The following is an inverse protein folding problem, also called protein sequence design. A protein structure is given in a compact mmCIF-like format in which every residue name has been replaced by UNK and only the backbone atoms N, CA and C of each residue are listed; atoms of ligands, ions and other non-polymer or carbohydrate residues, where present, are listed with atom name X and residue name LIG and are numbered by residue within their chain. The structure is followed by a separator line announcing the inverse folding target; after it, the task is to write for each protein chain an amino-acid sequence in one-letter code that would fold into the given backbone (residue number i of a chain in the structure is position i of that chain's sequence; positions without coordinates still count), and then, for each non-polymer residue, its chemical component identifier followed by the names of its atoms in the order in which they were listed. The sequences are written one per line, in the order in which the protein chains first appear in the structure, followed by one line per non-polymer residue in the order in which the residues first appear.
data_IF_566869541444
#
_entry.id   IF_566869541444
#
_cell.length_a   1.000
_cell.length_b   1.000
_cell.length_c   1.000
_cell.angle_alpha   90.00
_cell.angle_beta   90.00
_cell.angle_gamma   90.00
#
_symmetry.space_group_name_H-M   'P 1'
#
loop_
_entity.id
_entity.type
_entity.pdbx_description
1 polymer ?
#
# COMPACT_ATOMS: atom_id res chain seq x y z
N UNK A 1 15.28 16.35 -32.20
CA UNK A 1 15.32 17.27 -30.62
C UNK A 1 14.19 16.71 -29.56
N UNK A 2 14.45 15.77 -28.51
CA UNK A 2 13.52 15.39 -27.76
C UNK A 2 14.01 16.85 -25.99
N UNK A 3 13.06 17.73 -26.11
CA UNK A 3 12.90 18.54 -25.12
C UNK A 3 13.59 18.27 -24.26
N UNK A 4 14.39 18.75 -23.12
CA UNK A 4 14.44 18.53 -21.81
C UNK A 4 13.58 19.01 -21.46
N UNK A 5 12.74 17.89 -20.58
CA UNK A 5 11.47 18.17 -19.29
C UNK A 5 12.29 18.90 -17.73
N UNK A 6 12.11 19.81 -18.58
CA UNK A 6 12.41 20.77 -16.63
C UNK A 6 12.23 20.24 -15.55
N UNK A 7 12.72 20.49 -14.67
CA UNK A 7 13.06 20.13 -13.36
C UNK A 7 12.25 20.63 -12.27
N UNK A 8 11.15 20.68 -12.71
CA UNK A 8 9.80 21.15 -11.68
C UNK A 8 8.69 20.62 -12.16
N UNK A 9 8.34 19.10 -12.34
CA UNK A 9 7.30 18.06 -11.92
C UNK A 9 7.51 17.92 -10.80
N UNK A 10 7.16 18.63 -9.37
CA UNK A 10 6.74 18.42 -8.72
C UNK A 10 5.47 17.47 -8.54
N UNK A 11 5.47 15.98 -8.13
CA UNK A 11 4.06 15.33 -8.63
C UNK A 11 3.24 16.23 -7.78
N UNK A 12 2.49 16.28 -8.70
CA UNK A 12 0.91 17.34 -8.87
C UNK A 12 0.43 16.43 -7.33
N UNK A 13 0.35 16.98 -6.40
CA UNK A 13 -0.54 15.93 -5.24
C UNK A 13 -1.86 16.68 -5.22
N UNK A 14 -2.73 16.28 -5.97
CA UNK A 14 -4.33 16.30 -5.75
C UNK A 14 -4.71 16.12 -4.57
N UNK A 15 -5.70 16.97 -4.13
CA UNK A 15 -6.74 17.01 -3.44
C UNK A 15 -7.24 15.19 -2.80
N UNK A 16 -7.62 14.57 -3.70
CA UNK A 16 -7.55 13.06 -3.64
C UNK A 16 -6.42 12.10 -3.10
N UNK A 17 -5.45 12.44 -3.12
CA UNK A 17 -4.26 12.29 -2.50
C UNK A 17 -3.95 12.17 -1.05
N UNK A 18 -4.76 13.74 -0.84
CA UNK A 18 -4.54 13.55 0.67
C UNK A 18 -5.52 13.44 1.17
N UNK A 19 -6.84 12.93 0.53
CA UNK A 19 -8.04 12.45 1.15
C UNK A 19 -7.38 11.06 1.76
N UNK A 20 -7.00 10.60 0.53
CA UNK A 20 -6.56 9.04 0.64
C UNK A 20 -5.95 8.56 1.61
N UNK A 21 -4.52 9.81 1.61
CA UNK A 21 -3.60 9.88 2.45
C UNK A 21 -3.99 9.66 4.63
N UNK A 22 -5.19 10.81 4.14
CA UNK A 22 -5.80 10.65 5.33
C UNK A 22 -6.83 9.73 6.17
N UNK A 23 -7.50 9.56 5.06
CA UNK A 23 -8.27 7.54 5.06
C UNK A 23 -7.94 6.46 5.92
N UNK A 24 -6.55 6.58 5.42
CA UNK A 24 -5.28 5.41 5.31
C UNK A 24 -4.68 5.43 6.79
N UNK A 25 -4.40 6.76 6.95
CA UNK A 25 -3.90 6.73 8.55
C UNK A 25 -5.31 6.90 9.32
N UNK A 26 -6.10 7.09 8.68
CA UNK A 26 -7.08 7.14 10.04
C UNK A 26 -7.36 5.30 9.98
N UNK A 27 -7.57 4.56 9.23
CA UNK A 27 -7.62 3.14 9.01
C UNK A 27 -6.97 2.51 10.17
N UNK A 28 -5.02 2.79 9.98
CA UNK A 28 -4.74 1.97 10.40
C UNK A 28 -4.52 2.57 12.05
N UNK A 29 -4.94 3.54 12.36
CA UNK A 29 -5.30 4.08 13.98
C UNK A 29 -6.09 3.16 14.58
N UNK A 30 -7.24 3.33 14.03
CA UNK A 30 -8.16 2.23 14.35
C UNK A 30 -8.21 0.89 14.41
N UNK A 31 -7.54 0.51 13.33
CA UNK A 31 -6.94 -1.23 13.39
C UNK A 31 -6.14 -1.34 14.79
N UNK A 32 -5.22 -0.22 15.17
CA UNK A 32 -4.07 -0.64 16.18
C UNK A 32 -4.83 -1.02 17.40
N UNK A 33 -6.26 0.02 17.39
CA UNK A 33 -6.89 -0.14 18.94
C UNK A 33 -7.71 -1.58 19.16
N UNK A 34 -8.12 -2.48 17.75
CA UNK A 34 -8.48 -3.42 17.65
C UNK A 34 -7.55 -4.45 18.56
N UNK A 35 -8.26 -5.49 19.37
CA UNK A 35 -8.05 -6.50 20.47
C UNK A 35 -8.04 -7.68 19.22
N UNK A 36 -8.73 -8.06 18.36
CA UNK A 36 -9.47 -8.79 17.88
C UNK A 36 -9.76 -9.13 16.15
N UNK A 37 -9.60 -9.77 15.42
CA UNK A 37 -9.69 -9.96 13.92
C UNK A 37 -11.15 -9.32 13.42
N UNK A 38 -12.22 -9.38 14.61
CA UNK A 38 -12.89 -9.34 13.81
C UNK A 38 -14.04 -8.16 14.86
N UNK A 39 -13.21 -7.67 16.00
CA UNK A 39 -14.15 -6.51 16.53
C UNK A 39 -14.60 -5.64 15.64
N UNK A 40 -15.34 -4.50 16.44
CA UNK A 40 -16.10 -3.18 15.77
C UNK A 40 -15.12 -2.36 15.20
N UNK A 41 -13.65 -2.14 15.84
CA UNK A 41 -13.02 -1.15 15.45
C UNK A 41 -12.03 -1.83 14.38
N UNK A 42 -11.89 -3.62 14.04
CA UNK A 42 -11.97 -3.79 12.65
C UNK A 42 -12.64 -3.90 11.52
N UNK A 43 -13.87 -3.71 12.25
CA UNK A 43 -14.85 -3.52 11.07
C UNK A 43 -14.72 -2.26 10.64
N UNK A 44 -14.76 -1.48 11.49
CA UNK A 44 -14.66 0.19 10.59
C UNK A 44 -13.44 0.66 10.15
N UNK A 45 -12.20 0.05 10.45
CA UNK A 45 -11.01 0.13 9.41
C UNK A 45 -11.59 -0.38 8.12
N UNK A 46 -12.13 -1.52 8.02
CA UNK A 46 -12.34 -2.34 6.61
C UNK A 46 -13.39 -1.20 5.84
N UNK A 47 -14.48 -0.85 6.18
CA UNK A 47 -15.28 0.02 5.75
C UNK A 47 -14.63 1.28 4.98
N UNK A 48 -13.51 1.73 6.18
CA UNK A 48 -12.12 2.94 5.47
C UNK A 48 -11.22 2.34 4.39
N UNK A 49 -11.42 1.65 4.25
CA UNK A 49 -10.50 0.72 3.19
C UNK A 49 -11.23 0.58 1.75
N UNK A 50 -12.56 0.37 2.07
CA UNK A 50 -13.25 -0.11 1.38
C UNK A 50 -13.18 1.33 0.46
N UNK A 51 -13.98 2.45 1.19
CA UNK A 51 -13.67 3.60 0.58
C UNK A 51 -12.69 4.25 -0.23
N UNK A 52 -11.48 4.17 0.75
CA UNK A 52 -10.36 4.42 -0.16
C UNK A 52 -10.32 3.78 -1.34
N UNK A 53 -10.27 2.22 -1.56
CA UNK A 53 -10.57 1.74 -2.84
C UNK A 53 -11.42 2.26 -3.86
N UNK A 54 -12.32 2.72 -3.15
CA UNK A 54 -13.84 3.56 -4.22
C UNK A 54 -12.79 4.84 -4.85
N UNK A 55 -12.42 5.74 -4.35
CA UNK A 55 -11.82 6.69 -4.54
C UNK A 55 -10.30 6.58 -5.91
N UNK A 56 -9.44 5.58 -4.77
CA UNK A 56 -8.34 5.56 -5.63
C UNK A 56 -9.20 4.69 -7.54
N UNK A 57 -10.65 4.02 -7.67
CA UNK A 57 -10.75 3.63 -8.39
C UNK A 57 -11.73 4.98 -9.30
N UNK A 58 -12.47 5.72 -8.79
CA UNK A 58 -13.22 6.95 -9.30
C UNK A 58 -12.20 8.40 -10.07
N UNK A 59 -10.99 8.53 -8.74
CA UNK A 59 -10.11 9.36 -9.12
C UNK A 59 -9.00 9.40 -10.12
N UNK A 60 -8.86 7.64 -10.23
CA UNK A 60 -7.56 7.23 -10.63
C UNK A 60 -6.33 7.76 -10.44
N UNK A 61 -6.35 7.88 -8.62
CA UNK A 61 -4.61 8.17 -8.07
C UNK A 61 -3.86 7.13 -8.23
N UNK A 62 -2.70 7.48 -8.27
CA UNK A 62 -1.50 6.22 -8.54
C UNK A 62 -0.83 6.56 -7.21
N UNK A 63 -1.15 5.42 -6.28
CA UNK A 63 -0.41 5.20 -5.00
C UNK A 63 0.52 4.43 -5.25
N UNK A 64 1.56 4.14 -4.20
CA UNK A 64 2.41 3.41 -3.98
C UNK A 64 2.57 2.09 -3.82
N UNK A 65 2.83 0.85 -4.89
CA UNK A 65 2.78 -0.61 -3.76
C UNK A 65 2.38 -0.73 -2.46
N UNK A 66 3.44 0.15 -1.17
CA UNK A 66 3.57 0.07 -0.56
C UNK A 66 2.49 -0.06 0.56
N UNK A 67 1.87 1.22 0.03
CA UNK A 67 0.38 1.55 0.41
C UNK A 67 -0.77 0.40 0.36
N UNK A 68 -0.65 -0.19 -0.83
CA UNK A 68 -1.45 -1.33 -0.92
C UNK A 68 -1.44 -2.27 -0.66
N UNK A 69 0.23 -2.78 -0.07
CA UNK A 69 0.15 -4.29 0.48
C UNK A 69 -0.28 -3.88 1.86
N UNK A 70 -0.64 -2.72 2.48
CA UNK A 70 -1.00 -2.74 4.24
C UNK A 70 -2.88 -3.39 3.85
N UNK A 71 -3.17 -3.50 3.17
CA UNK A 71 -4.55 -3.40 2.94
C UNK A 71 -4.83 -5.08 1.90
N UNK A 72 -5.80 -5.73 2.72
CA UNK A 72 -6.42 -6.64 1.59
C UNK A 72 -7.02 -6.68 0.41
N UNK A 73 -6.59 -7.18 -0.86
CA UNK A 73 -7.16 -6.99 -1.64
C UNK A 73 -8.92 -7.56 -2.50
N UNK A 74 -8.53 -8.75 -1.44
CA UNK A 74 -10.30 -8.97 -0.83
C UNK A 74 -11.14 -8.39 -0.10
N UNK A 75 -10.64 -8.89 1.33
CA UNK A 75 -11.56 -8.14 2.52
C UNK A 75 -11.48 -6.88 3.18
N UNK A 76 -10.90 -6.18 2.39
CA UNK A 76 -10.13 -4.61 2.69
C UNK A 76 -9.89 -4.86 3.82
N UNK A 77 -9.61 -6.20 5.00
CA UNK A 77 -8.79 -5.79 6.23
C UNK A 77 -7.49 -4.92 6.01
N UNK A 78 -7.12 -4.18 7.18
CA UNK A 78 -5.75 -3.83 7.62
C UNK A 78 -5.43 -4.86 8.12
N UNK A 79 -3.84 -5.13 7.37
CA UNK A 79 -2.99 -5.29 7.67
C UNK A 79 -2.40 -5.27 8.80
N UNK A 80 -1.82 -4.52 8.70
CA UNK A 80 -1.03 -3.32 9.94
C UNK A 80 -1.53 -3.18 11.10
N UNK A 81 -1.29 -3.74 12.00
CA UNK A 81 -2.19 -4.01 13.16
C UNK A 81 -1.38 -4.73 14.68
N UNK A 82 -1.63 -4.27 15.93
CA UNK A 82 -1.27 -4.81 17.15
C UNK A 82 -1.52 -5.87 17.09
N UNK A 83 -2.81 -7.01 16.60
CA UNK A 83 -3.13 -7.70 16.72
C UNK A 83 -2.49 -8.65 15.32
N UNK A 84 -2.19 -9.95 15.38
CA UNK A 84 -1.97 -10.49 14.01
C UNK A 84 -3.08 -10.62 12.96
N UNK A 85 -2.62 -10.40 11.55
CA UNK A 85 -3.73 -9.95 11.10
C UNK A 85 -3.43 -10.65 9.53
N UNK A 86 -1.71 -11.25 9.28
CA UNK A 86 -1.65 -11.69 8.72
C UNK A 86 -0.57 -12.83 8.82
N UNK A 87 -0.53 -13.65 8.13
CA UNK A 87 0.65 -14.96 7.98
C UNK A 87 1.93 -14.41 7.07
N UNK A 88 2.91 -14.81 7.33
CA UNK A 88 3.72 -14.56 6.19
C UNK A 88 4.89 -15.70 6.24
N UNK A 89 4.81 -16.58 4.89
CA UNK A 89 5.39 -17.60 4.68
C UNK A 89 6.51 -17.32 3.26
N UNK A 90 7.39 -17.99 3.77
CA UNK A 90 8.44 -18.38 2.77
C UNK A 90 8.13 -19.86 2.04
N UNK A 91 7.65 -20.04 0.77
CA UNK A 91 7.20 -21.01 0.69
C UNK A 91 8.36 -21.71 -0.70
N UNK A 92 9.18 -20.83 -1.26
CA UNK A 92 10.34 -20.78 -2.09
C UNK A 92 11.42 -19.98 -1.96
N UNK A 93 12.54 -20.24 -1.86
CA UNK A 93 13.99 -20.34 -2.32
C UNK A 93 14.24 -18.44 -2.21
N UNK A 94 12.62 -17.94 -2.82
CA UNK A 94 12.95 -16.07 -2.96
C UNK A 94 10.97 -15.64 -3.24
N UNK A 95 10.09 -16.52 -2.76
CA UNK A 95 8.65 -16.16 -2.69
C UNK A 95 8.36 -15.52 -1.35
N UNK A 96 7.99 -14.90 -1.24
CA UNK A 96 6.85 -14.30 0.47
C UNK A 96 5.40 -14.23 -0.02
N UNK A 97 4.35 -15.54 1.08
CA UNK A 97 3.85 -15.45 0.69
C UNK A 97 3.22 -14.68 1.50
N UNK A 98 2.10 -13.64 1.78
CA UNK A 98 0.93 -13.46 2.18
C UNK A 98 -0.23 -13.61 2.31
N UNK A 99 -0.96 -14.26 3.77
CA UNK A 99 -1.75 -14.65 3.88
C UNK A 99 -2.33 -13.83 5.02
N UNK A 100 -3.98 -13.48 4.56
CA UNK A 100 -4.96 -12.86 5.32
C UNK A 100 -6.01 -13.64 6.25
N UNK A 101 -5.35 -13.33 7.42
CA UNK A 101 -6.08 -14.40 8.46
C UNK A 101 -7.38 -14.46 8.55
N UNK A 102 -8.16 -13.23 8.39
CA UNK A 102 -9.67 -13.08 7.88
C UNK A 102 -10.30 -13.46 6.90
N UNK A 103 -9.70 -13.51 5.68
CA UNK A 103 -10.64 -13.98 4.56
C UNK A 103 -9.62 -14.78 3.81
N UNK A 104 -8.55 -15.08 4.44
CA UNK A 104 -7.75 -16.52 3.92
C UNK A 104 -7.07 -16.45 2.43
N UNK A 105 -7.23 -15.06 1.55
CA UNK A 105 -6.57 -14.66 0.31
C UNK A 105 -5.21 -14.41 1.10
N UNK A 106 -4.42 -15.01 -0.33
CA UNK A 106 -3.03 -14.93 -0.19
C UNK A 106 -2.38 -14.19 -1.27
N UNK A 107 -1.30 -13.56 -1.23
CA UNK A 107 -0.60 -12.43 -2.16
C UNK A 107 0.64 -13.36 -2.23
N UNK A 108 1.51 -13.57 -2.88
CA UNK A 108 2.95 -14.42 -3.67
C UNK A 108 3.46 -12.44 -3.74
N UNK A 109 4.75 -12.07 -3.20
CA UNK A 109 6.08 -11.32 -3.56
C UNK A 109 7.29 -11.89 -3.68
N UNK A 110 7.46 -11.75 -4.69
CA UNK A 110 9.33 -12.25 -4.98
C UNK A 110 10.07 -11.28 -4.70
N UNK A 111 11.00 -11.93 -3.64
CA UNK A 111 12.14 -11.08 -3.11
C UNK A 111 13.51 -11.27 -4.32
N UNK A 112 13.80 -10.43 -4.87
CA UNK A 112 14.88 -10.44 -5.36
C UNK A 112 15.22 -9.14 -5.18
N UNK A 113 16.57 -9.23 -4.77
CA UNK A 113 17.54 -8.00 -4.53
C UNK A 113 17.81 -7.16 -5.36
N UNK A 114 18.05 -7.99 -6.51
CA UNK A 114 18.52 -6.71 -7.70
C UNK A 114 17.29 -6.51 -8.16
N UNK A 115 16.37 -6.77 -7.96
CA UNK A 115 14.95 -5.92 -8.72
C UNK A 115 14.65 -4.65 -8.19
N UNK A 116 15.11 -3.64 -8.93
CA UNK A 116 13.87 -2.14 -8.80
C UNK A 116 13.16 -1.97 -9.39
N UNK A 117 12.08 -1.66 -9.01
CA UNK A 117 10.61 -1.28 -9.64
C UNK A 117 11.03 0.23 -10.13
N UNK A 118 9.91 0.15 -11.55
CA UNK A 118 10.19 1.05 -11.80
C UNK A 118 10.40 2.85 -11.61
N UNK A 119 9.13 2.66 -10.67
CA UNK A 119 9.96 3.80 -9.36
C UNK A 119 11.17 3.89 -8.89
N UNK A 120 11.56 3.17 -8.28
CA UNK A 120 12.65 3.18 -7.87
C UNK A 120 13.82 3.49 -8.56
N UNK A 121 13.89 2.81 -9.54
CA UNK A 121 14.80 2.82 -10.66
C UNK A 121 14.83 4.62 -10.90
N UNK A 122 14.04 5.16 -11.57
CA UNK A 122 13.52 6.58 -11.41
C UNK A 122 14.22 7.57 -10.60
N UNK A 123 14.09 7.34 -9.40
CA UNK A 123 14.36 7.57 -7.66
C UNK A 123 15.88 7.33 -7.93
N UNK A 124 16.39 6.32 -8.16
CA UNK A 124 17.83 6.15 -8.22
C UNK A 124 19.03 7.27 -9.39
N UNK A 125 18.28 7.31 -10.35
CA UNK A 125 18.91 7.87 -11.52
C UNK A 125 18.38 9.62 -11.31
N UNK A 126 17.33 10.12 -10.25
CA UNK A 126 17.40 11.38 -10.46
C UNK A 126 18.68 11.69 -8.75
N UNK A 127 18.86 10.51 -8.32
CA UNK A 127 20.33 10.65 -6.88
C UNK A 127 21.49 10.73 -7.22
N UNK A 128 21.58 10.15 -8.92
CA UNK A 128 23.26 10.07 -8.95
C UNK A 128 23.62 11.42 -10.51
N UNK A 129 22.79 12.17 -11.04
CA UNK A 129 23.08 13.57 -11.09
C UNK A 129 22.88 14.15 -9.52
N UNK A 130 23.66 14.69 -8.74
CA UNK A 130 24.11 15.91 -7.69
C UNK A 130 24.35 17.15 -8.71
N UNK A 131 23.52 17.95 -8.43
CA UNK A 131 23.74 19.24 -9.45
C UNK A 131 25.54 20.05 -9.36
#
# INVERSE_FOLDING_TARGET
MRGKKNESEKLHVLDSHKRVNFLHQSAVQISMKSSNNNDSYSKISRVICKHIREILNTERVKVSPDFNRTICKKCRQMLVSKTPRCELKLIQKKVLQRKCLHCQNTQNYEINKTYLSRNEKAKMENKITPQ
#
